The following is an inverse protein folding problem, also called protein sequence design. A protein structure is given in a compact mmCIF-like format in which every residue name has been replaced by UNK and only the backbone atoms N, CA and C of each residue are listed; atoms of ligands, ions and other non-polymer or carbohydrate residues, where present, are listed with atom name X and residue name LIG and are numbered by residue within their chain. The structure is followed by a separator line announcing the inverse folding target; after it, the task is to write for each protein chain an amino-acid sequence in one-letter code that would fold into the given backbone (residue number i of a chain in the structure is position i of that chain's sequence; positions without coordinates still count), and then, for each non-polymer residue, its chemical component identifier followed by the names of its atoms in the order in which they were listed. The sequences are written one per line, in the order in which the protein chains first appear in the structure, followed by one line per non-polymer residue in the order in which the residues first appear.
data_IF_287399034259
#
_entry.id   IF_287399034259
#
_cell.length_a   1.000
_cell.length_b   1.000
_cell.length_c   1.000
_cell.angle_alpha   90.00
_cell.angle_beta   90.00
_cell.angle_gamma   90.00
#
_symmetry.space_group_name_H-M   'P 1'
#
loop_
_entity.id
_entity.type
_entity.pdbx_description
1 polymer ?
#
# COMPACT_ATOMS: atom_id res chain seq x y z
N UNK A 1 -11.04 -12.59 -4.36
CA UNK A 1 -9.76 -12.04 -5.25
C UNK A 1 -9.93 -12.18 -6.44
N UNK A 2 -10.40 -11.55 -7.33
CA UNK A 2 -10.09 -11.52 -8.55
C UNK A 2 -8.99 -10.79 -9.27
N UNK A 3 -7.90 -11.17 -9.57
CA UNK A 3 -7.11 -10.36 -10.41
C UNK A 3 -6.98 -10.12 -11.81
N UNK A 4 -7.20 -8.56 -12.28
CA UNK A 4 -7.39 -8.21 -13.14
C UNK A 4 -5.85 -8.23 -14.04
N UNK A 5 -5.61 -8.98 -15.21
CA UNK A 5 -4.22 -8.76 -15.75
C UNK A 5 -4.31 -7.41 -16.29
N UNK A 6 -3.46 -6.49 -16.26
CA UNK A 6 -3.62 -5.53 -17.27
C UNK A 6 -2.76 -6.37 -18.82
N UNK A 7 -3.61 -6.30 -19.65
CA UNK A 7 -2.89 -6.47 -21.16
C UNK A 7 -2.32 -5.31 -21.95
N UNK A 8 -0.85 -5.04 -21.62
CA UNK A 8 -0.60 -4.14 -22.22
C UNK A 8 1.30 -4.71 -22.83
N UNK A 9 1.67 -4.47 -23.31
CA UNK A 9 3.20 -4.59 -24.24
C UNK A 9 4.39 -4.10 -23.29
N UNK A 10 5.33 -4.93 -22.69
CA UNK A 10 5.89 -4.07 -22.12
C UNK A 10 7.38 -3.39 -22.96
N UNK A 11 7.90 -2.51 -22.65
CA UNK A 11 7.84 -2.00 -21.50
C UNK A 11 6.86 -0.70 -21.68
N UNK A 12 6.80 -0.27 -19.81
CA UNK A 12 6.09 0.48 -19.66
C UNK A 12 6.62 1.99 -19.71
N UNK A 13 5.59 3.11 -20.57
CA UNK A 13 6.36 4.32 -20.46
C UNK A 13 5.63 5.10 -19.03
N UNK A 14 6.24 6.07 -18.44
CA UNK A 14 5.14 6.75 -17.51
C UNK A 14 4.57 7.53 -17.65
N UNK A 15 3.90 7.97 -19.12
CA UNK A 15 2.71 8.30 -20.16
C UNK A 15 1.58 7.34 -19.65
N UNK A 16 2.06 6.15 -20.19
CA UNK A 16 0.88 5.20 -19.84
C UNK A 16 0.75 5.20 -18.09
N UNK A 17 1.68 4.60 -17.09
CA UNK A 17 1.86 4.75 -15.75
C UNK A 17 0.64 5.67 -15.48
N UNK A 18 0.89 7.11 -16.11
CA UNK A 18 0.05 7.78 -15.26
C UNK A 18 -1.39 7.82 -15.55
N UNK A 19 -1.36 7.01 -17.11
CA UNK A 19 -2.82 7.00 -17.67
C UNK A 19 -3.75 5.89 -17.05
N UNK A 20 -3.29 4.79 -16.11
CA UNK A 20 -4.18 4.15 -15.32
C UNK A 20 -5.05 4.71 -14.32
N UNK A 21 -4.65 5.59 -13.48
CA UNK A 21 -5.65 6.43 -12.69
C UNK A 21 -5.53 5.77 -11.54
N UNK A 22 -6.16 5.98 -10.83
CA UNK A 22 -6.34 5.96 -9.15
C UNK A 22 -6.55 4.34 -9.17
N UNK A 23 -5.74 3.58 -8.51
CA UNK A 23 -6.19 1.84 -8.36
C UNK A 23 -6.31 1.35 -6.83
N UNK A 24 -6.97 0.45 -6.65
CA UNK A 24 -6.79 0.18 -5.26
C UNK A 24 -5.65 -0.34 -4.51
N UNK A 25 -4.95 -0.65 -5.85
CA UNK A 25 -3.38 -1.43 -5.22
C UNK A 25 -2.26 -0.25 -5.38
N UNK A 26 -1.39 -0.06 -4.88
CA UNK A 26 0.08 0.39 -5.17
C UNK A 26 0.66 -0.25 -6.51
N UNK A 27 0.27 0.35 -7.56
CA UNK A 27 1.31 0.40 -8.45
C UNK A 27 2.32 1.15 -8.50
N UNK A 28 3.68 0.33 -8.60
CA UNK A 28 4.58 1.49 -9.10
C UNK A 28 5.50 0.99 -10.70
N UNK A 29 6.07 1.88 -11.49
CA UNK A 29 6.67 1.98 -12.25
C UNK A 29 7.96 1.81 -11.50
N UNK A 30 9.16 0.67 -12.24
CA UNK A 30 10.31 0.49 -11.96
C UNK A 30 11.42 -0.59 -12.66
N UNK A 31 12.32 0.49 -13.41
CA UNK A 31 12.81 -0.43 -14.51
C UNK A 31 11.67 -1.14 -15.80
N UNK A 32 11.19 0.50 -15.85
CA UNK A 32 9.71 -0.01 -16.95
C UNK A 32 8.70 -1.15 -16.96
N UNK A 33 8.93 -1.65 -15.81
CA UNK A 33 8.34 -2.83 -15.14
C UNK A 33 7.10 -2.41 -13.93
N UNK A 34 5.72 -2.95 -14.17
CA UNK A 34 4.62 -2.66 -13.01
C UNK A 34 5.30 -3.80 -11.60
N UNK A 35 5.13 -3.27 -10.70
CA UNK A 35 5.34 -3.24 -9.60
C UNK A 35 3.89 -3.06 -8.56
N UNK A 36 2.84 -4.50 -8.10
CA UNK A 36 2.15 -4.09 -7.32
C UNK A 36 2.58 -4.59 -6.14
N UNK A 37 2.32 -3.65 -4.88
CA UNK A 37 2.78 -3.71 -3.76
C UNK A 37 1.21 -4.03 -3.54
N UNK A 38 1.16 -5.15 -2.06
CA UNK A 38 -0.26 -5.16 -1.49
C UNK A 38 -0.51 -4.08 -0.74
N UNK A 39 -1.70 -3.47 -0.47
CA UNK A 39 -1.97 -2.11 0.19
C UNK A 39 -1.09 -2.36 1.58
N UNK A 40 -0.57 -0.91 2.04
CA UNK A 40 0.37 -1.13 3.59
C UNK A 40 -0.48 -1.25 4.50
N UNK A 41 -0.43 -2.99 5.13
CA UNK A 41 -1.43 -3.54 6.22
C UNK A 41 -0.73 -3.54 7.40
N UNK A 42 0.47 -4.24 7.12
CA UNK A 42 1.62 -4.35 7.87
C UNK A 42 2.13 -3.16 8.94
N UNK A 43 1.91 -3.47 10.25
CA UNK A 43 2.85 -2.79 11.08
C UNK A 43 4.04 -3.17 11.29
N UNK A 44 4.73 -2.28 11.36
CA UNK A 44 6.32 -2.91 11.66
C UNK A 44 6.32 -2.24 12.85
N UNK A 45 7.83 -2.80 13.75
CA UNK A 45 7.96 -2.17 15.06
C UNK A 45 9.68 -2.70 15.06
N UNK A 46 10.22 -1.46 15.75
CA UNK A 46 11.43 -1.03 15.56
C UNK A 46 12.17 -2.12 17.32
N UNK A 47 12.97 -3.32 16.63
CA UNK A 47 13.74 -4.07 17.87
C UNK A 47 14.87 -3.98 17.38
N UNK A 48 15.70 -3.08 18.37
CA UNK A 48 17.05 -3.80 18.43
C UNK A 48 17.77 -3.43 17.52
N UNK A 49 17.60 -2.03 16.88
CA UNK A 49 18.01 -1.74 15.68
C UNK A 49 17.34 -2.31 14.00
N UNK A 50 16.12 -3.31 14.38
CA UNK A 50 15.36 -3.74 13.05
C UNK A 50 14.18 -3.75 12.45
N UNK A 51 13.30 -3.80 11.55
CA UNK A 51 11.77 -3.42 11.69
C UNK A 51 11.88 -4.86 11.70
N UNK A 52 10.86 -5.74 12.41
CA UNK A 52 9.93 -6.68 12.39
C UNK A 52 8.21 -6.26 12.20
N UNK A 53 7.45 -7.33 11.62
CA UNK A 53 6.22 -7.66 11.48
C UNK A 53 5.87 -7.24 12.84
N UNK A 54 5.01 -6.70 13.04
CA UNK A 54 4.31 -6.42 14.40
C UNK A 54 2.77 -6.77 14.43
N UNK A 55 1.90 -6.45 13.24
CA UNK A 55 0.34 -6.68 13.23
C UNK A 55 0.56 -6.74 11.62
N UNK A 56 -0.30 -7.41 11.39
CA UNK A 56 -1.43 -7.12 9.88
C UNK A 56 -2.54 -7.04 10.19
N UNK A 57 -3.12 -5.96 9.18
CA UNK A 57 -4.65 -6.19 9.12
C UNK A 57 -5.16 -6.31 7.72
N UNK A 58 -6.25 -6.57 7.68
CA UNK A 58 -7.19 -7.23 6.50
C UNK A 58 -7.70 -5.89 5.96
N UNK A 59 -8.12 -5.68 4.98
CA UNK A 59 -8.73 -4.45 4.33
C UNK A 59 -9.99 -3.95 4.94
N UNK A 60 -10.30 -3.17 5.61
CA UNK A 60 -11.11 -2.59 6.14
C UNK A 60 -11.06 -3.08 8.17
N UNK A 61 -10.12 -3.66 8.03
CA UNK A 61 -9.68 -3.77 9.71
C UNK A 61 -8.68 -2.89 10.06
N UNK A 62 -8.88 -1.89 11.41
CA UNK A 62 -7.86 -1.20 11.98
C UNK A 62 -6.69 -1.97 12.51
N UNK A 63 -5.47 -1.23 12.37
CA UNK A 63 -3.93 -1.94 12.93
C UNK A 63 -4.48 -1.58 14.75
N UNK A 64 -4.47 -2.08 15.44
CA UNK A 64 -4.50 -1.79 16.98
C UNK A 64 -3.10 -2.28 17.84
N UNK A 65 -2.66 -1.37 18.40
CA UNK A 65 -1.49 -1.71 19.30
C UNK A 65 -1.92 -0.94 20.56
N UNK A 66 -1.51 -1.80 21.53
CA UNK A 66 -1.24 -1.85 22.93
C UNK A 66 -0.24 -1.01 23.45
N UNK A 67 0.84 -1.17 22.57
CA UNK A 67 1.83 -0.56 23.11
C UNK A 67 2.98 0.31 21.98
N UNK A 68 3.74 1.28 22.48
CA UNK A 68 4.57 1.34 23.48
C UNK A 68 2.97 2.13 24.41
N UNK A 69 1.92 2.66 23.95
CA UNK A 69 1.02 3.18 24.40
C UNK A 69 -0.21 2.53 23.37
N UNK A 70 -1.65 2.54 24.03
CA UNK A 70 -2.38 2.14 23.00
C UNK A 70 -3.04 3.04 21.83
N UNK A 71 -3.36 2.35 20.87
CA UNK A 71 -3.65 3.33 19.55
C UNK A 71 -4.30 2.24 18.77
N UNK A 72 -4.87 2.61 17.95
CA UNK A 72 -6.13 2.33 16.39
C UNK A 72 -6.07 2.93 15.39
N UNK A 73 -5.74 2.34 14.24
CA UNK A 73 -5.28 3.02 12.82
C UNK A 73 -6.10 2.35 11.95
N UNK A 74 -6.79 2.44 11.44
CA UNK A 74 -7.51 2.58 10.18
C UNK A 74 -6.79 3.17 8.67
N UNK A 75 -6.22 2.30 8.55
CA UNK A 75 -5.07 2.48 7.62
C UNK A 75 -5.98 2.97 5.89
N UNK A 76 -6.93 2.54 5.62
CA UNK A 76 -7.88 3.04 4.68
C UNK A 76 -8.40 4.51 4.47
N UNK A 77 -8.15 4.81 6.01
CA UNK A 77 -9.09 6.48 6.63
C UNK A 77 -7.71 7.59 6.21
N UNK A 78 -6.37 7.07 6.02
CA UNK A 78 -5.67 7.76 6.01
C UNK A 78 -4.81 7.95 4.00
N UNK A 79 -5.56 6.96 3.39
CA UNK A 79 -5.50 7.53 1.96
C UNK A 79 -6.44 8.25 1.20
N UNK A 80 -7.08 8.99 2.11
CA UNK A 80 -8.38 9.54 2.16
C UNK A 80 -7.81 10.90 1.87
N UNK A 81 -6.65 11.24 2.63
CA UNK A 81 -6.40 12.40 3.55
C UNK A 81 -5.24 13.25 2.18
N UNK A 82 -5.31 13.51 0.95
CA UNK A 82 -4.62 14.15 0.38
C UNK A 82 -5.49 14.87 -0.34
N UNK A 83 -6.15 14.71 -0.36
CA UNK A 83 -7.16 16.00 -0.69
C UNK A 83 -7.25 16.99 0.49
N UNK A 84 -6.20 18.20 0.40
CA UNK A 84 -6.57 19.77 1.30
C UNK A 84 -6.05 20.18 -0.10
N UNK A 85 -6.89 21.23 -0.42
CA UNK A 85 -6.34 22.20 -1.57
C UNK A 85 -4.97 23.30 -1.61
#
# INVERSE_FOLDING_TARGET
MSVTVLEHPEPWSEDEFFALGETPNRIELIDESLWISPAPSKRQRLVGGHYLPAAVASPGQALVSKEPFPFELELASLLHRRRRD
#
